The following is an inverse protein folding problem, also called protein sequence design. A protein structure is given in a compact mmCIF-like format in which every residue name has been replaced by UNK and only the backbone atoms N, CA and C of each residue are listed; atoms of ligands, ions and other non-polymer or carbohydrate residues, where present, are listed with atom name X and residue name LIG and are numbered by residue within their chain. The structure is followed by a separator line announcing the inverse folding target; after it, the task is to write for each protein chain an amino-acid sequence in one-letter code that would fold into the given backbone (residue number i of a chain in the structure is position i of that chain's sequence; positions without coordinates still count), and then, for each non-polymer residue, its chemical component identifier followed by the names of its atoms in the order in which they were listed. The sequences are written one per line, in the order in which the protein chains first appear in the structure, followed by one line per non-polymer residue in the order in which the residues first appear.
data_IF_150948149018
#
_entry.id   IF_150948149018
#
_cell.length_a   1.000
_cell.length_b   1.000
_cell.length_c   1.000
_cell.angle_alpha   90.00
_cell.angle_beta   90.00
_cell.angle_gamma   90.00
#
_symmetry.space_group_name_H-M   'P 1'
#
loop_
_entity.id
_entity.type
_entity.pdbx_description
1 polymer ?
#
# COMPACT_ATOMS: atom_id res chain seq x y z
N UNK A 1 -28.48 -22.31 -80.58
CA UNK A 1 -28.51 -22.89 -78.83
C UNK A 1 -27.22 -22.87 -78.31
N UNK A 2 -27.42 -22.16 -77.32
CA UNK A 2 -25.68 -21.74 -76.51
C UNK A 2 -25.01 -20.58 -77.05
N UNK A 3 -25.58 -19.42 -76.74
CA UNK A 3 -24.03 -18.22 -76.44
C UNK A 3 -23.60 -18.53 -74.88
N UNK A 4 -22.28 -18.14 -74.84
CA UNK A 4 -21.42 -17.53 -73.72
C UNK A 4 -20.35 -16.97 -73.72
N UNK A 5 -20.12 -15.31 -73.58
CA UNK A 5 -19.90 -14.57 -73.42
C UNK A 5 -18.65 -14.41 -72.36
N UNK A 6 -17.70 -13.47 -72.78
CA UNK A 6 -16.54 -13.07 -72.23
C UNK A 6 -16.98 -12.39 -71.20
N UNK A 7 -16.23 -12.42 -69.68
CA UNK A 7 -15.87 -11.76 -68.92
C UNK A 7 -14.59 -11.27 -68.40
N UNK A 8 -15.25 -9.68 -68.90
CA UNK A 8 -14.05 -9.12 -68.06
C UNK A 8 -13.87 -8.88 -66.52
N UNK A 9 -12.97 -9.45 -66.19
CA UNK A 9 -12.93 -9.49 -64.88
C UNK A 9 -12.32 -7.59 -63.99
N UNK A 10 -13.64 -6.78 -63.71
CA UNK A 10 -13.10 -5.68 -62.79
C UNK A 10 -12.78 -5.99 -61.71
N UNK A 11 -11.01 -5.63 -61.78
CA UNK A 11 -10.61 -5.92 -60.43
C UNK A 11 -10.83 -4.53 -59.34
N UNK A 12 -11.67 -4.43 -58.89
CA UNK A 12 -12.23 -3.28 -57.61
C UNK A 12 -11.03 -3.16 -56.70
N UNK A 13 -10.24 -1.74 -57.10
CA UNK A 13 -9.11 -1.37 -56.27
C UNK A 13 -9.96 -0.75 -55.07
N UNK A 14 -10.09 -1.69 -54.13
CA UNK A 14 -10.46 -0.98 -52.76
C UNK A 14 -9.23 -0.69 -51.85
N UNK A 15 -9.24 0.83 -52.16
CA UNK A 15 -8.32 1.86 -51.45
C UNK A 15 -8.96 1.64 -50.02
N UNK A 16 -8.01 0.96 -49.40
CA UNK A 16 -7.57 1.16 -47.89
C UNK A 16 -7.47 2.32 -47.32
N UNK A 17 -8.16 3.40 -47.26
CA UNK A 17 -8.25 4.19 -46.44
C UNK A 17 -8.01 4.27 -45.28
N UNK A 18 -7.18 4.05 -45.12
CA UNK A 18 -6.38 3.96 -43.18
C UNK A 18 -5.92 5.37 -42.82
N UNK A 19 -7.18 5.83 -42.05
CA UNK A 19 -7.06 7.06 -41.57
C UNK A 19 -6.25 6.75 -40.58
N UNK A 20 -5.24 7.29 -40.35
CA UNK A 20 -4.04 7.30 -39.32
C UNK A 20 -4.75 8.13 -37.82
N UNK A 21 -5.22 7.55 -37.28
CA UNK A 21 -5.39 7.80 -36.07
C UNK A 21 -4.53 9.39 -35.94
N UNK A 22 -5.17 10.08 -35.39
CA UNK A 22 -3.91 11.67 -34.13
C UNK A 22 -3.74 10.97 -33.29
N UNK A 23 -3.08 10.92 -32.95
CA UNK A 23 -2.43 10.51 -31.74
C UNK A 23 -2.79 11.75 -30.73
N UNK A 24 -3.73 11.76 -29.77
CA UNK A 24 -4.21 12.40 -29.00
C UNK A 24 -3.26 12.99 -28.10
N UNK A 25 -2.52 14.05 -28.10
CA UNK A 25 -1.60 14.56 -27.13
C UNK A 25 -1.59 14.12 -25.95
N UNK A 26 -1.19 12.64 -25.48
CA UNK A 26 -0.83 11.95 -24.82
C UNK A 26 -0.68 13.46 -23.73
N UNK A 27 -1.14 13.39 -22.27
CA UNK A 27 0.05 14.01 -21.35
C UNK A 27 1.33 13.76 -20.98
N UNK A 28 2.09 14.04 -20.86
CA UNK A 28 3.48 14.22 -21.01
C UNK A 28 3.26 14.37 -19.32
N UNK A 29 3.32 13.06 -18.52
CA UNK A 29 3.50 13.19 -17.06
C UNK A 29 5.36 13.80 -16.82
N UNK A 30 5.66 14.26 -15.94
CA UNK A 30 6.64 14.53 -15.23
C UNK A 30 7.06 13.65 -13.73
N UNK A 31 8.07 13.28 -13.67
CA UNK A 31 8.78 12.45 -12.46
C UNK A 31 7.93 13.22 -11.16
N UNK A 32 7.32 12.77 -10.25
CA UNK A 32 7.34 13.50 -8.54
C UNK A 32 8.37 13.06 -7.79
N UNK A 33 9.02 13.70 -7.53
CA UNK A 33 9.95 13.71 -6.36
C UNK A 33 9.53 13.79 -5.42
N UNK A 34 9.98 13.02 -3.88
CA UNK A 34 9.94 13.45 -2.39
C UNK A 34 8.48 12.53 -2.07
N UNK A 35 7.75 11.48 -3.00
CA UNK A 35 6.64 10.66 -2.72
C UNK A 35 6.57 9.51 -1.84
N UNK A 36 6.50 10.21 -0.48
CA UNK A 36 6.50 9.35 0.81
C UNK A 36 5.61 7.81 0.29
N UNK A 37 6.53 6.67 0.27
CA UNK A 37 5.89 5.49 0.70
C UNK A 37 5.64 4.89 2.10
N UNK A 38 4.46 5.19 2.31
CA UNK A 38 4.20 4.64 3.99
C UNK A 38 4.09 3.01 4.42
N UNK A 39 4.81 2.35 4.35
CA UNK A 39 4.53 0.55 4.49
C UNK A 39 4.24 0.36 5.95
N UNK A 40 3.44 -0.34 6.20
CA UNK A 40 2.74 -1.02 7.53
C UNK A 40 3.37 -2.25 6.91
N UNK A 41 3.69 -2.75 8.30
CA UNK A 41 4.09 -4.07 8.77
C UNK A 41 3.65 -4.73 9.44
N UNK A 42 2.57 -5.67 9.25
CA UNK A 42 2.36 -6.74 10.28
C UNK A 42 2.72 -8.00 10.79
N UNK A 43 3.49 -7.59 12.13
CA UNK A 43 4.76 -8.87 12.34
C UNK A 43 3.80 -9.62 13.42
N UNK A 44 4.69 -10.51 13.62
CA UNK A 44 4.42 -11.60 14.87
C UNK A 44 5.38 -12.23 15.67
N UNK A 45 4.93 -12.07 16.74
CA UNK A 45 6.56 -12.72 17.35
C UNK A 45 7.05 -14.03 16.83
N UNK A 46 7.42 -14.99 17.30
CA UNK A 46 8.02 -16.48 17.07
C UNK A 46 6.89 -17.69 18.41
N UNK A 47 6.95 -16.71 18.82
CA UNK A 47 6.62 -17.28 20.10
C UNK A 47 4.83 -16.94 20.72
N UNK A 48 4.43 -16.10 19.72
CA UNK A 48 3.10 -16.12 19.42
C UNK A 48 2.50 -15.02 20.28
N UNK A 49 3.00 -13.96 21.41
CA UNK A 49 2.75 -13.75 22.68
C UNK A 49 2.71 -11.97 21.52
N UNK A 50 3.45 -11.36 21.01
CA UNK A 50 2.96 -10.44 20.71
C UNK A 50 3.03 -10.21 19.10
N UNK A 51 2.00 -8.50 18.73
CA UNK A 51 1.76 -8.66 17.54
C UNK A 51 2.30 -7.42 17.15
N UNK A 52 2.70 -6.53 15.87
CA UNK A 52 3.61 -5.53 16.13
C UNK A 52 2.58 -4.90 14.65
N UNK A 53 1.73 -3.71 14.60
CA UNK A 53 1.56 -3.03 13.86
C UNK A 53 2.61 -1.97 13.22
N UNK A 54 3.64 -2.12 12.67
CA UNK A 54 4.69 -1.27 12.59
C UNK A 54 4.61 -0.31 10.90
N UNK A 55 4.81 1.24 11.21
CA UNK A 55 4.70 1.76 9.81
C UNK A 55 6.56 2.29 10.45
N UNK A 56 7.06 1.69 8.69
CA UNK A 56 8.58 2.22 8.93
C UNK A 56 9.22 2.36 7.54
N UNK A 57 10.46 2.83 7.29
CA UNK A 57 10.63 3.45 5.78
C UNK A 57 10.37 4.81 5.77
N UNK A 58 9.74 5.83 6.72
CA UNK A 58 9.05 6.97 6.80
C UNK A 58 9.67 7.52 7.40
N UNK A 59 9.65 9.14 7.97
CA UNK A 59 10.23 9.66 8.81
C UNK A 59 9.25 9.63 10.19
N UNK A 60 9.68 9.73 11.14
CA UNK A 60 9.51 9.12 12.37
C UNK A 60 8.57 7.80 12.61
N UNK A 61 9.06 6.71 12.46
CA UNK A 61 8.49 5.47 12.27
C UNK A 61 7.59 5.52 13.73
N UNK A 62 6.75 4.82 13.60
CA UNK A 62 6.06 4.47 14.77
C UNK A 62 5.32 3.29 14.57
N UNK A 63 4.64 2.46 15.73
CA UNK A 63 4.04 1.05 15.71
C UNK A 63 3.00 0.88 16.97
N UNK A 64 2.03 0.39 16.99
CA UNK A 64 1.57 -0.51 17.94
C UNK A 64 1.80 -1.83 18.36
N UNK A 65 2.80 -1.99 19.11
CA UNK A 65 2.35 -3.43 20.19
C UNK A 65 1.05 -4.11 21.14
N UNK A 66 0.89 -4.96 20.43
CA UNK A 66 -0.11 -5.53 21.07
C UNK A 66 0.23 -6.93 22.19
N UNK A 67 0.19 -6.74 23.48
CA UNK A 67 0.16 -7.77 23.90
C UNK A 67 -0.84 -8.93 24.13
N UNK A 68 -0.95 -10.17 23.46
CA UNK A 68 -2.34 -10.60 23.50
C UNK A 68 -2.39 -11.45 24.57
N UNK A 69 -1.43 -11.85 25.28
CA UNK A 69 -1.06 -12.34 26.65
C UNK A 69 -1.82 -11.63 27.59
N UNK A 70 -1.31 -10.68 28.40
CA UNK A 70 -1.25 -9.09 29.06
C UNK A 70 -2.85 -8.21 28.42
N UNK A 71 -3.23 -8.49 27.01
CA UNK A 71 -4.30 -7.81 26.83
C UNK A 71 -3.52 -6.16 26.62
N UNK A 72 -2.43 -5.73 26.30
CA UNK A 72 -1.90 -4.51 26.66
C UNK A 72 -1.67 -3.72 25.06
N UNK A 73 -1.97 -2.46 24.65
CA UNK A 73 -1.35 -2.22 23.96
C UNK A 73 -1.16 -0.94 23.96
N UNK A 74 0.35 -1.19 23.47
CA UNK A 74 1.70 0.05 23.46
C UNK A 74 1.80 0.51 22.38
N UNK A 75 1.72 1.74 22.04
CA UNK A 75 1.93 3.06 21.09
C UNK A 75 3.26 3.40 21.24
N UNK A 76 4.09 3.35 20.08
CA UNK A 76 5.57 3.68 19.79
C UNK A 76 5.89 4.57 18.96
N UNK A 77 6.80 5.13 18.90
CA UNK A 77 7.60 6.36 18.06
C UNK A 77 9.35 6.37 18.14
N UNK A 78 9.51 6.52 17.47
CA UNK A 78 11.08 6.59 17.30
C UNK A 78 11.45 6.73 15.45
N UNK A 79 13.26 6.19 15.83
CA UNK A 79 13.80 6.59 14.53
C UNK A 79 13.68 5.21 13.93
N UNK A 80 14.71 5.26 12.28
CA UNK A 80 15.21 4.13 11.89
C UNK A 80 16.13 4.93 10.82
N UNK A 81 17.21 3.90 10.93
CA UNK A 81 18.58 4.35 10.27
C UNK A 81 18.93 3.26 9.54
N UNK A 82 18.90 3.36 8.05
CA UNK A 82 18.77 1.36 7.28
C UNK A 82 17.98 0.69 7.74
N UNK A 83 18.31 -0.77 8.25
CA UNK A 83 18.03 -1.75 8.80
C UNK A 83 17.37 -1.49 10.62
N UNK A 84 18.51 -0.61 10.87
CA UNK A 84 18.01 -0.47 12.70
C UNK A 84 17.08 0.62 12.94
N UNK A 85 16.05 -0.10 14.21
CA UNK A 85 15.14 0.65 13.95
C UNK A 85 14.97 0.77 15.84
N UNK A 86 14.48 2.10 16.17
CA UNK A 86 14.69 2.27 17.48
C UNK A 86 13.42 3.19 17.93
N UNK A 87 12.06 2.39 18.61
CA UNK A 87 11.28 3.38 19.16
C UNK A 87 10.97 3.17 20.52
N UNK A 88 10.60 3.67 21.12
CA UNK A 88 9.69 4.15 22.48
C UNK A 88 8.42 4.33 22.91
N UNK A 89 7.71 4.41 23.71
CA UNK A 89 6.63 4.50 24.01
C UNK A 89 6.22 5.98 24.31
N UNK A 90 4.82 6.43 23.49
CA UNK A 90 4.65 7.64 23.71
C UNK A 90 3.41 7.47 24.74
N UNK A 91 3.59 8.72 25.39
CA UNK A 91 2.55 8.76 26.66
C UNK A 91 1.14 8.79 25.93
N UNK A 92 -0.05 7.82 25.74
CA UNK A 92 -1.29 7.89 25.50
C UNK A 92 -2.06 8.81 26.39
N UNK A 93 -2.17 9.66 25.68
CA UNK A 93 -3.62 10.40 25.64
C UNK A 93 -5.18 9.39 26.44
N UNK A 94 -4.84 8.46 27.54
CA UNK A 94 -5.64 7.57 28.37
C UNK A 94 -5.53 8.05 29.18
N UNK A 95 -6.72 7.31 30.44
CA UNK A 95 -7.11 7.86 31.70
C UNK A 95 -5.99 6.84 32.66
N UNK A 96 -5.05 5.91 31.88
CA UNK A 96 -4.30 5.43 32.66
C UNK A 96 -2.79 5.34 32.42
N UNK A 97 -2.53 6.88 33.06
CA UNK A 97 -0.64 7.05 33.41
C UNK A 97 -0.24 6.10 34.32
N UNK A 98 0.63 4.49 33.36
CA UNK A 98 1.42 3.78 34.06
C UNK A 98 2.43 4.57 34.08
N UNK A 99 3.60 5.08 34.44
CA UNK A 99 5.02 5.78 34.50
C UNK A 99 5.87 4.75 33.55
N UNK A 100 5.24 3.18 33.30
CA UNK A 100 6.32 2.62 32.44
C UNK A 100 6.70 2.78 30.63
N UNK A 101 7.72 2.90 30.57
CA UNK A 101 8.46 3.18 29.75
C UNK A 101 8.64 2.03 28.90
N UNK A 102 8.34 1.81 27.39
CA UNK A 102 8.76 1.08 26.74
C UNK A 102 9.59 1.02 25.67
N UNK A 103 10.79 0.06 25.48
CA UNK A 103 11.72 0.17 24.14
C UNK A 103 11.73 -0.62 23.50
N UNK A 104 11.32 -0.37 21.90
CA UNK A 104 11.60 -1.65 20.94
C UNK A 104 12.71 -1.23 20.16
N UNK A 105 13.93 -1.88 20.03
CA UNK A 105 15.62 -1.30 19.22
C UNK A 105 15.63 -2.80 18.39
N UNK A 106 15.62 -2.68 17.15
CA UNK A 106 16.07 -3.83 16.53
C UNK A 106 16.58 -3.63 14.91
N UNK A 107 16.77 -4.90 14.46
CA UNK A 107 17.18 -4.89 12.71
C UNK A 107 15.78 -5.30 12.12
N UNK A 108 15.30 -4.42 11.45
CA UNK A 108 14.14 -4.57 10.42
C UNK A 108 14.65 -5.26 9.11
N UNK A 109 14.45 -6.24 8.43
CA UNK A 109 14.79 -6.66 7.38
C UNK A 109 13.74 -5.73 6.14
N UNK A 110 14.00 -5.10 5.52
CA UNK A 110 13.27 -4.85 4.62
C UNK A 110 12.32 -5.57 3.68
N UNK A 111 12.91 -6.21 3.35
CA UNK A 111 12.78 -7.26 1.86
C UNK A 111 12.20 -8.26 2.58
N UNK A 112 12.39 -8.68 3.73
CA UNK A 112 11.72 -10.46 4.34
C UNK A 112 10.79 -9.98 5.04
N UNK A 113 10.90 -8.86 6.01
CA UNK A 113 10.00 -8.23 7.25
C UNK A 113 10.18 -8.69 8.61
N UNK A 114 11.08 -9.55 8.80
CA UNK A 114 11.62 -10.36 9.89
C UNK A 114 12.51 -9.07 10.64
N UNK A 115 12.16 -8.84 12.28
CA UNK A 115 12.52 -7.84 12.90
C UNK A 115 13.41 -8.83 13.95
N UNK A 116 14.35 -8.46 14.35
CA UNK A 116 15.23 -9.10 15.50
C UNK A 116 15.38 -8.02 16.54
N UNK A 117 14.44 -7.81 17.37
CA UNK A 117 14.26 -6.91 18.15
C UNK A 117 14.46 -7.13 19.96
N UNK A 118 15.17 -6.35 20.60
CA UNK A 118 15.03 -6.50 22.76
C UNK A 118 13.93 -5.23 22.57
N UNK A 119 13.39 -5.82 23.66
CA UNK A 119 12.25 -5.11 23.93
C UNK A 119 12.23 -4.65 25.11
N UNK A 120 12.61 -3.88 25.90
CA UNK A 120 12.71 -3.18 27.56
C UNK A 120 11.38 -2.70 27.98
N UNK A 121 10.83 -3.18 29.59
CA UNK A 121 9.72 -2.76 29.78
C UNK A 121 10.47 -1.66 30.77
N UNK A 122 10.21 -0.73 31.50
CA UNK A 122 11.04 -0.15 32.45
C UNK A 122 12.77 0.09 32.55
N UNK A 123 13.00 0.11 34.17
CA UNK A 123 14.59 -0.11 34.14
C UNK A 123 15.14 -1.72 34.20
N UNK A 124 14.30 -2.52 33.57
CA UNK A 124 15.34 -3.60 33.44
C UNK A 124 16.20 -3.70 32.11
N UNK A 125 17.11 -3.89 32.75
CA UNK A 125 18.18 -3.11 31.68
C UNK A 125 18.74 -4.32 31.19
N UNK A 126 18.08 -5.51 31.24
CA UNK A 126 18.44 -7.39 30.44
C UNK A 126 17.99 -7.23 29.28
N UNK A 127 16.69 -6.58 28.85
CA UNK A 127 15.61 -6.57 27.73
C UNK A 127 14.99 -7.91 26.98
N UNK A 128 13.95 -8.53 26.66
CA UNK A 128 13.94 -9.48 26.19
C UNK A 128 14.03 -9.28 24.60
N UNK A 129 14.75 -10.86 24.41
CA UNK A 129 14.91 -10.66 22.64
C UNK A 129 13.57 -11.19 22.27
N UNK A 130 12.90 -10.85 21.14
CA UNK A 130 11.65 -11.37 20.24
C UNK A 130 12.33 -11.07 18.99
N UNK A 131 12.08 -12.30 18.80
CA UNK A 131 12.03 -12.44 17.02
C UNK A 131 10.57 -12.47 16.13
N UNK A 132 10.40 -11.38 15.41
CA UNK A 132 9.20 -10.96 14.78
C UNK A 132 9.88 -11.35 13.30
N UNK A 133 8.13 -11.81 12.97
CA UNK A 133 8.22 -12.38 11.33
C UNK A 133 7.02 -11.76 10.77
N UNK A 134 6.98 -11.83 9.57
CA UNK A 134 5.32 -11.48 9.11
C UNK A 134 3.88 -12.43 9.76
N UNK A 135 3.70 -11.88 9.87
CA UNK A 135 2.37 -11.87 10.09
C UNK A 135 1.01 -13.38 9.26
N UNK A 136 1.57 -13.17 7.98
CA UNK A 136 1.37 -13.74 7.16
C UNK A 136 2.02 -13.98 6.12
N UNK A 137 2.93 -15.22 5.84
CA UNK A 137 3.85 -15.54 5.55
C UNK A 137 3.62 -16.09 4.03
N UNK A 138 4.37 -15.66 3.44
CA UNK A 138 4.42 -16.20 1.76
C UNK A 138 5.42 -16.26 1.11
N UNK A 139 5.59 -17.04 0.13
CA UNK A 139 7.46 -18.19 -0.34
C UNK A 139 7.54 -16.63 -0.94
N UNK A 140 6.77 -16.08 -2.40
CA UNK A 140 7.12 -14.95 -3.13
C UNK A 140 7.13 -13.69 -2.81
N UNK A 141 7.66 -13.53 -2.18
CA UNK A 141 6.83 -11.83 -2.02
C UNK A 141 7.52 -10.86 -3.27
N UNK A 142 6.63 -10.05 -4.13
CA UNK A 142 7.76 -9.45 -4.89
C UNK A 142 8.35 -7.91 -4.07
N UNK A 143 9.51 -7.98 -4.71
CA UNK A 143 10.48 -6.47 -4.30
C UNK A 143 10.07 -5.64 -5.39
N UNK A 144 9.56 -4.53 -4.80
CA UNK A 144 8.76 -3.64 -5.51
C UNK A 144 9.51 -2.06 -5.57
N UNK A 145 9.82 -1.17 -6.73
CA UNK A 145 10.14 0.44 -6.41
C UNK A 145 8.95 0.93 -7.08
N UNK A 146 8.40 2.01 -6.23
CA UNK A 146 7.61 2.52 -6.88
C UNK A 146 8.40 3.78 -7.98
N UNK A 147 7.93 4.64 -9.12
CA UNK A 147 8.12 5.52 -9.76
C UNK A 147 7.02 6.30 -9.85
N UNK A 148 6.83 7.78 -9.69
CA UNK A 148 6.08 8.53 -9.66
C UNK A 148 5.70 9.14 -10.40
N UNK A 149 4.75 9.57 -11.63
CA UNK A 149 4.63 10.65 -12.66
C UNK A 149 3.53 11.43 -12.41
N UNK A 150 3.54 12.34 -12.77
CA UNK A 150 2.21 13.53 -12.46
C UNK A 150 2.21 14.88 -13.58
N UNK A 151 1.35 15.52 -13.48
CA UNK A 151 0.96 16.93 -14.15
C UNK A 151 1.38 17.85 -13.09
N UNK A 152 2.06 18.88 -13.18
CA UNK A 152 2.25 20.11 -12.38
C UNK A 152 0.80 21.17 -12.82
N UNK A 153 0.10 21.30 -11.71
CA UNK A 153 -1.05 21.91 -12.12
C UNK A 153 -1.02 23.47 -10.83
N UNK A 154 -0.19 24.13 -11.31
CA UNK A 154 -0.35 25.63 -10.47
C UNK A 154 -1.77 26.26 -9.55
N UNK A 155 -3.16 25.25 -10.03
CA UNK A 155 -4.22 25.82 -9.75
C UNK A 155 -4.65 24.67 -8.51
N UNK A 156 -4.07 23.27 -8.64
CA UNK A 156 -4.65 22.58 -7.21
C UNK A 156 -3.65 23.21 -6.24
N UNK A 157 -4.46 22.94 -4.82
CA UNK A 157 -3.77 22.91 -3.84
C UNK A 157 -2.52 22.32 -3.44
N UNK A 158 -2.17 21.09 -4.12
CA UNK A 158 -0.62 20.48 -3.67
C UNK A 158 0.42 20.60 -4.94
N UNK A 159 -0.06 21.33 -6.37
CA UNK A 159 0.97 22.06 -7.31
C UNK A 159 1.14 21.05 -8.24
N UNK A 160 0.51 19.07 -7.84
CA UNK A 160 0.62 18.64 -8.88
C UNK A 160 -0.41 17.81 -8.54
N UNK A 161 -0.81 16.69 -9.79
CA UNK A 161 -1.56 15.71 -9.15
C UNK A 161 -0.78 14.43 -9.88
N UNK A 162 -0.82 13.24 -9.10
CA UNK A 162 -0.05 12.28 -9.85
C UNK A 162 -1.49 11.10 -10.55
N UNK A 163 -0.76 11.14 -11.72
CA UNK A 163 -1.60 10.27 -12.58
C UNK A 163 -0.69 8.92 -13.20
N UNK A 164 0.44 8.54 -12.95
CA UNK A 164 0.49 7.15 -12.99
C UNK A 164 1.65 7.00 -12.22
N UNK A 165 1.78 5.76 -11.77
CA UNK A 165 2.83 4.88 -10.98
C UNK A 165 3.41 4.00 -11.81
N UNK A 166 4.56 3.90 -11.76
CA UNK A 166 5.28 2.40 -12.52
C UNK A 166 5.97 1.64 -11.58
N UNK A 167 5.24 0.54 -11.62
CA UNK A 167 5.85 -0.82 -10.53
C UNK A 167 7.11 -1.28 -11.48
N UNK A 168 8.57 -1.04 -10.39
CA UNK A 168 9.27 -1.64 -10.89
C UNK A 168 10.01 -2.75 -10.12
N UNK A 169 10.16 -3.53 -11.04
CA UNK A 169 10.89 -4.77 -10.10
C UNK A 169 12.71 -4.90 -9.03
N UNK A 170 12.87 -4.57 -8.31
CA UNK A 170 13.93 -4.08 -7.86
C UNK A 170 14.93 -5.33 -7.85
N UNK A 171 14.76 -6.48 -8.86
CA UNK A 171 15.70 -7.34 -8.38
C UNK A 171 15.97 -7.52 -10.15
N UNK A 172 15.48 -6.54 -10.81
CA UNK A 172 16.01 -6.76 -12.35
C UNK A 172 15.70 -5.78 -12.90
N UNK A 173 15.13 -4.42 -12.37
CA UNK A 173 14.96 -3.34 -12.81
C UNK A 173 14.09 -2.93 -14.18
N UNK A 174 13.33 -4.17 -14.23
CA UNK A 174 12.20 -4.11 -15.72
C UNK A 174 10.95 -3.46 -14.94
N UNK A 175 10.22 -2.75 -15.60
CA UNK A 175 8.55 -1.96 -14.77
C UNK A 175 7.87 -3.30 -14.94
N UNK A 176 7.17 -3.75 -14.21
CA UNK A 176 6.78 -5.29 -13.94
C UNK A 176 4.93 -4.65 -14.60
N UNK A 177 5.09 -3.47 -14.06
CA UNK A 177 3.60 -3.22 -14.47
C UNK A 177 3.16 -1.83 -14.28
N UNK A 178 2.50 -0.62 -15.28
CA UNK A 178 2.48 0.66 -15.34
C UNK A 178 0.72 0.99 -14.49
N UNK A 179 0.40 1.76 -13.62
CA UNK A 179 -0.77 1.77 -12.76
C UNK A 179 -1.25 3.33 -13.65
N UNK A 180 -2.35 3.47 -13.81
CA UNK A 180 -3.19 5.07 -15.18
C UNK A 180 -4.29 5.04 -14.43
N UNK A 181 -4.81 5.99 -15.06
CA UNK A 181 -6.48 6.00 -15.30
C UNK A 181 -7.05 6.88 -13.53
N UNK A 182 -6.42 7.09 -13.13
CA UNK A 182 -6.64 7.91 -11.78
C UNK A 182 -5.99 9.38 -11.54
N UNK A 183 -6.45 9.95 -10.73
CA UNK A 183 -5.99 11.07 -10.17
C UNK A 183 -5.85 11.02 -8.71
N UNK A 184 -4.82 11.28 -7.98
CA UNK A 184 -4.38 11.14 -6.54
C UNK A 184 -3.45 12.15 -6.23
N UNK A 185 -3.22 12.29 -4.78
CA UNK A 185 -2.69 12.71 -4.06
C UNK A 185 -1.44 12.43 -4.46
N UNK A 186 -0.22 13.70 -4.68
CA UNK A 186 1.09 13.57 -5.23
C UNK A 186 2.14 13.62 -4.24
N UNK A 187 2.28 13.39 -2.85
CA UNK A 187 2.84 13.50 -1.91
C UNK A 187 2.83 12.16 -1.08
N UNK A 188 1.97 10.96 -1.37
CA UNK A 188 2.28 9.92 -0.45
C UNK A 188 1.56 8.55 -1.14
N UNK A 189 1.70 7.16 -0.53
CA UNK A 189 1.30 6.38 -0.92
C UNK A 189 1.49 5.36 0.20
N UNK A 190 0.09 4.57 0.33
CA UNK A 190 0.03 3.73 1.27
C UNK A 190 0.55 2.18 0.75
N UNK A 191 1.32 1.19 1.59
CA UNK A 191 1.65 0.52 1.08
C UNK A 191 1.85 -1.03 1.83
N UNK A 192 0.44 -1.49 2.08
CA UNK A 192 -0.11 -2.54 2.96
C UNK A 192 -0.65 -3.40 2.80
N UNK A 193 -0.69 -4.77 3.30
CA UNK A 193 -1.49 -5.68 3.01
C UNK A 193 -3.02 -5.36 3.57
N UNK A 194 -4.18 -4.74 3.00
CA UNK A 194 -5.11 -4.73 3.20
C UNK A 194 -6.40 -5.96 3.22
N UNK A 195 -6.20 -7.24 2.17
CA UNK A 195 -6.79 -8.19 2.30
C UNK A 195 -6.74 -9.56 3.26
N UNK A 196 -5.22 -9.35 3.49
CA UNK A 196 -4.52 -10.01 4.48
C UNK A 196 -4.50 -11.50 4.24
N UNK A 197 -3.58 -11.15 3.01
CA UNK A 197 -3.37 -12.42 1.87
C UNK A 197 -2.08 -12.21 1.79
N UNK A 198 -0.96 -11.39 3.04
CA UNK A 198 0.41 -11.42 2.69
C UNK A 198 1.03 -10.65 1.70
N UNK A 199 0.68 -10.56 0.78
CA UNK A 199 0.97 -9.14 -0.10
C UNK A 199 0.99 -8.09 0.19
N UNK A 200 1.27 -7.25 -0.29
CA UNK A 200 0.75 -5.91 0.09
C UNK A 200 0.23 -5.02 -1.36
N UNK A 201 -0.85 -4.47 -0.91
CA UNK A 201 -1.61 -3.37 -1.62
C UNK A 201 -1.13 -1.87 -1.74
N UNK A 202 -1.24 -1.35 -2.53
CA UNK A 202 -0.88 0.29 -2.50
C UNK A 202 -2.64 0.81 -2.34
N UNK A 203 -2.22 2.15 -1.56
CA UNK A 203 -3.41 2.81 -1.45
C UNK A 203 -2.99 4.29 -1.87
N UNK A 204 -3.79 5.23 -2.42
CA UNK A 204 -3.56 6.39 -2.93
C UNK A 204 -4.95 7.27 -2.64
N UNK A 205 -4.47 8.41 -2.17
CA UNK A 205 -5.36 9.62 -1.76
C UNK A 205 -6.38 9.75 -3.22
N UNK A 206 -7.63 9.92 -3.18
CA UNK A 206 -8.24 10.05 -4.40
C UNK A 206 -8.54 11.52 -4.70
N UNK A 207 -8.33 12.44 -5.48
CA UNK A 207 -8.38 13.89 -5.68
C UNK A 207 -9.47 13.86 -6.89
N UNK A 208 -9.86 12.52 -7.49
CA UNK A 208 -10.72 12.99 -8.44
C UNK A 208 -11.70 13.68 -8.49
N UNK A 209 -12.60 14.65 -9.55
CA UNK A 209 -13.94 15.05 -9.27
C UNK A 209 -13.63 16.18 -8.61
N UNK A 210 -12.54 17.03 -8.35
CA UNK A 210 -12.49 17.58 -7.52
C UNK A 210 -12.91 17.50 -6.24
N UNK A 211 -12.28 16.47 -5.62
CA UNK A 211 -12.18 15.92 -4.26
C UNK A 211 -10.76 16.43 -3.56
N UNK A 212 -10.53 16.31 -2.16
CA UNK A 212 -9.75 16.87 -1.28
C UNK A 212 -9.66 15.45 -0.57
N UNK A 213 -8.41 15.99 -0.06
CA UNK A 213 -7.86 14.72 0.80
C UNK A 213 -8.63 14.77 2.22
N UNK A 214 -9.27 15.37 2.66
CA UNK A 214 -10.23 15.41 3.68
C UNK A 214 -11.66 15.02 3.36
N UNK A 215 -11.87 14.78 2.48
CA UNK A 215 -13.27 13.62 2.83
C UNK A 215 -12.21 12.28 2.48
N UNK A 216 -11.67 11.88 2.50
CA UNK A 216 -10.79 10.45 2.93
C UNK A 216 -11.45 9.36 1.81
N UNK A 217 -11.46 9.55 0.86
CA UNK A 217 -11.14 8.98 -0.38
C UNK A 217 -10.23 8.02 -0.46
N UNK A 218 -10.49 6.63 -1.36
CA UNK A 218 -9.17 6.35 -1.48
C UNK A 218 -8.87 5.24 -2.70
N UNK A 219 -8.23 5.50 -3.58
CA UNK A 219 -8.14 4.51 -4.58
C UNK A 219 -7.34 2.98 -4.65
N UNK A 220 -7.83 1.96 -4.26
CA UNK A 220 -6.72 0.47 -3.80
C UNK A 220 -6.84 -0.28 -5.19
N UNK A 221 -5.56 -0.54 -5.32
CA UNK A 221 -4.93 -1.71 -5.87
C UNK A 221 -4.51 -2.43 -5.52
N UNK A 222 -5.06 -3.27 -5.31
CA UNK A 222 -4.91 -4.80 -4.85
C UNK A 222 -4.10 -5.96 -5.45
N UNK A 223 -3.01 -6.00 -4.73
CA UNK A 223 -1.71 -7.30 -5.59
C UNK A 223 -2.64 -8.55 -5.47
N UNK A 224 -2.66 -8.76 -6.95
CA UNK A 224 -2.99 -10.28 -7.36
C UNK A 224 -1.88 -11.60 -7.54
N UNK A 225 -1.37 -12.39 -6.76
CA UNK A 225 -0.48 -13.11 -6.53
C UNK A 225 -0.33 -13.93 -7.60
N UNK A 226 -1.26 -14.48 -8.24
CA UNK A 226 -1.52 -15.32 -9.56
C UNK A 226 -0.98 -14.38 -10.93
N UNK A 227 -1.64 -13.42 -11.15
CA UNK A 227 -1.04 -12.60 -12.18
C UNK A 227 0.11 -11.96 -11.93
N UNK A 228 0.48 -12.03 -10.62
CA UNK A 228 1.76 -10.88 -10.60
C UNK A 228 1.22 -9.35 -10.80
N UNK A 229 0.25 -8.81 -10.75
CA UNK A 229 -0.69 -7.80 -11.35
C UNK A 229 -1.17 -6.95 -10.02
N UNK A 230 -1.00 -5.67 -10.06
CA UNK A 230 -2.02 -4.89 -9.41
C UNK A 230 -3.66 -4.80 -9.75
N UNK A 231 -4.34 -4.73 -9.51
CA UNK A 231 -5.85 -4.77 -10.12
C UNK A 231 -6.38 -3.45 -8.65
N UNK A 232 -6.92 -2.97 -9.48
CA UNK A 232 -8.12 -1.96 -9.34
C UNK A 232 -9.02 -2.40 -8.42
N UNK A 233 -9.50 -1.57 -6.97
CA UNK A 233 -10.88 -2.34 -6.37
C UNK A 233 -11.89 -1.15 -6.29
N UNK A 234 -13.18 -1.39 -7.54
CA UNK A 234 -14.09 -0.61 -7.26
C UNK A 234 -14.70 -0.65 -5.97
N UNK A 235 -15.05 -1.79 -5.03
CA UNK A 235 -15.69 -1.88 -4.13
C UNK A 235 -14.91 -1.05 -3.13
N UNK A 236 -14.08 -1.57 -2.61
CA UNK A 236 -12.87 -0.38 -1.21
C UNK A 236 -13.27 0.77 -1.88
N UNK A 237 -13.39 1.23 -2.98
CA UNK A 237 -13.22 2.83 -3.44
C UNK A 237 -14.46 3.57 -2.70
N UNK A 238 -15.75 2.76 -2.75
CA UNK A 238 -17.12 3.20 -2.20
C UNK A 238 -16.45 3.30 -0.94
N UNK A 239 -16.00 3.06 0.25
CA UNK A 239 -15.87 3.16 1.29
C UNK A 239 -14.74 4.46 2.06
N UNK A 240 -15.67 5.19 2.56
CA UNK A 240 -14.83 6.25 3.25
C UNK A 240 -13.68 6.01 4.20
N UNK A 241 -12.80 6.46 4.69
CA UNK A 241 -12.12 6.40 5.27
C UNK A 241 -10.25 5.67 5.37
N UNK A 242 -9.89 6.14 5.61
CA UNK A 242 -8.47 5.30 5.74
C UNK A 242 -8.48 4.19 6.33
N UNK A 243 -8.21 2.98 5.79
CA UNK A 243 -8.13 1.71 6.10
C UNK A 243 -6.68 1.50 7.22
N UNK A 244 -7.52 1.31 8.42
CA UNK A 244 -7.10 0.86 10.42
C UNK A 244 -6.92 -0.44 10.24
N UNK A 245 -5.89 -1.22 9.64
CA UNK A 245 -5.85 -2.56 9.86
C UNK A 245 -5.38 -2.93 11.36
N UNK A 246 -6.38 -3.99 11.28
CA UNK A 246 -6.34 -4.70 12.94
C UNK A 246 -6.03 -6.20 12.46
N UNK A 247 -4.60 -6.78 12.37
CA UNK A 247 -4.27 -7.61 11.52
C UNK A 247 -4.29 -8.73 12.60
N UNK A 248 -4.20 -8.78 13.91
CA UNK A 248 -4.27 -9.46 15.00
C UNK A 248 -5.75 -10.42 15.00
N UNK A 249 -6.44 -9.28 14.80
CA UNK A 249 -7.96 -9.73 14.35
C UNK A 249 -8.56 -9.48 13.14
N UNK A 250 -7.58 -9.62 12.10
CA UNK A 250 -7.76 -9.63 10.85
C UNK A 250 -9.27 -8.53 10.44
N UNK A 251 -9.50 -7.52 10.85
CA UNK A 251 -10.22 -6.59 10.75
C UNK A 251 -10.09 -5.31 10.20
N UNK A 252 -10.60 -4.29 9.86
CA UNK A 252 -10.26 -3.11 8.85
C UNK A 252 -11.15 -2.39 9.49
N UNK A 253 -10.98 -1.01 10.28
CA UNK A 253 -11.36 -0.23 10.67
C UNK A 253 -11.30 1.52 9.75
N UNK A 254 -12.32 1.26 8.98
CA UNK A 254 -12.50 2.78 8.12
C UNK A 254 -13.02 4.33 8.80
N UNK A 255 -13.15 3.71 10.00
CA UNK A 255 -13.65 5.18 10.91
C UNK A 255 -15.18 5.06 10.75
N UNK A 256 -16.25 5.60 11.33
CA UNK A 256 -17.61 6.06 11.33
C UNK A 256 -18.08 5.00 11.48
N UNK A 257 -17.93 3.95 12.63
CA UNK A 257 -18.54 2.64 13.11
C UNK A 257 -18.37 1.65 11.79
N UNK A 258 -17.55 1.79 10.32
CA UNK A 258 -17.35 0.77 9.66
C UNK A 258 -16.29 0.14 9.74
N UNK A 259 -16.49 -1.20 10.40
CA UNK A 259 -15.56 -2.13 10.77
C UNK A 259 -16.48 -3.50 10.24
N UNK A 260 -14.87 -4.08 9.78
CA UNK A 260 -15.04 -4.81 8.90
C UNK A 260 -14.35 -6.45 9.30
N UNK A 261 -14.47 -7.49 9.01
CA UNK A 261 -14.12 -8.76 9.22
C UNK A 261 -13.70 -9.44 8.19
N UNK A 262 -12.36 -9.92 7.63
CA UNK A 262 -12.02 -10.07 6.45
C UNK A 262 -11.68 -11.24 6.15
N UNK A 263 -12.48 -12.65 5.62
CA UNK A 263 -12.36 -13.74 5.68
C UNK A 263 -12.05 -14.20 4.52
N UNK A 264 -10.78 -15.21 4.10
CA UNK A 264 -10.35 -15.32 2.61
C UNK A 264 -10.15 -14.35 1.72
N UNK A 265 -9.32 -13.07 2.36
CA UNK A 265 -9.45 -11.73 1.46
C UNK A 265 -10.79 -11.33 1.04
N UNK A 266 -11.96 -12.05 1.70
CA UNK A 266 -13.22 -10.74 1.34
C UNK A 266 -13.46 -10.19 2.44
N UNK A 267 -13.82 -8.79 2.27
CA UNK A 267 -14.17 -7.75 3.63
C UNK A 267 -15.86 -8.57 4.13
N UNK A 268 -16.19 -8.34 5.04
CA UNK A 268 -17.61 -8.77 5.43
C UNK A 268 -17.99 -7.85 6.56
N UNK A 269 -18.82 -6.46 6.36
CA UNK A 269 -19.16 -5.57 7.39
C UNK A 269 -19.84 -6.05 8.64
N UNK A 270 -19.05 -5.60 9.90
CA UNK A 270 -19.34 -6.11 11.21
C UNK A 270 -20.86 -5.46 11.42
N UNK A 271 -21.58 -5.79 12.02
CA UNK A 271 -23.24 -5.03 12.85
C UNK A 271 -22.04 -4.29 14.44
#
# INVERSE_FOLDING_TARGET
MKIKLLLCMAAFAFSSLSAAETALNTPEYKPLNNVRVSMQRMLRSSEGRYFLSLYAGIWNPHATLYDLVETQTINLKGLQKGDQLNLKSVDADSENITNRVYQLSGMLNANSGDLKAIFVESEDALGKSIQFEPAIKVSDKPNFIFKFYGLEDINQPYGSVLKRVDIVNKNNNNIAQTLTGFSAFPKSLGYMDVNFDGYYDLVLSDISGERTIQEKRYIYWIFNPKTQQFQRSPQLEKIVGFPKLHGEKQQIDFGDGQLYQVKNGLLNRME
#
